data_IF_273844434172
#
_entry.id   IF_273844434172
#
_cell.length_a   1.000
_cell.length_b   1.000
_cell.length_c   1.000
_cell.angle_alpha   90.00
_cell.angle_beta   90.00
_cell.angle_gamma   90.00
#
_symmetry.space_group_name_H-M   'P 1'
#
loop_
_entity.id
_entity.type
_entity.pdbx_description
1 polymer ?
#
# COMPACT_ATOMS: atom_id res chain seq x y z
N UNK A 1 4.12 17.23 -5.84
CA UNK A 1 3.29 16.03 -5.11
C UNK A 1 3.15 15.20 -6.91
N UNK A 2 2.86 14.23 -6.49
CA UNK A 2 2.67 13.17 -7.26
C UNK A 2 2.11 11.76 -7.08
N UNK A 3 1.48 11.05 -7.63
CA UNK A 3 0.35 10.29 -7.81
C UNK A 3 0.72 8.66 -8.55
N UNK A 4 1.00 7.41 -8.81
CA UNK A 4 1.07 6.34 -9.12
C UNK A 4 -0.26 5.59 -8.77
N UNK A 5 -1.24 4.85 -9.33
CA UNK A 5 -2.77 4.26 -9.12
C UNK A 5 -1.46 2.43 -9.62
N UNK A 6 -1.21 1.72 -8.31
CA UNK A 6 -0.74 0.34 -9.00
C UNK A 6 -1.99 -0.27 -9.17
N UNK A 7 -2.98 -0.24 -9.13
CA UNK A 7 -4.09 -0.67 -9.51
C UNK A 7 -5.63 -0.47 -8.73
N UNK A 8 -6.40 -0.59 -9.43
CA UNK A 8 -7.74 -0.29 -8.87
C UNK A 8 -8.92 -1.60 -9.55
N UNK A 9 -9.48 -1.86 -8.27
CA UNK A 9 -10.94 -3.02 -9.09
C UNK A 9 -10.71 -4.20 -7.63
N UNK A 10 -11.40 -5.09 -8.08
CA UNK A 10 -11.86 -6.66 -7.07
C UNK A 10 -10.76 -7.09 -7.44
N UNK A 11 -9.43 -6.76 -7.87
CA UNK A 11 -8.66 -7.44 -7.69
C UNK A 11 -7.35 -7.06 -6.80
N UNK A 12 -7.64 -5.79 -6.36
CA UNK A 12 -6.60 -5.13 -5.66
C UNK A 12 -6.61 -4.14 -5.89
N UNK A 13 -6.37 -3.15 -5.18
CA UNK A 13 -6.43 -1.34 -5.07
C UNK A 13 -5.20 -1.20 -4.50
N UNK A 14 -4.03 -0.77 -4.78
CA UNK A 14 -2.93 0.34 -4.30
C UNK A 14 -2.46 1.57 -4.66
N UNK A 15 -2.33 2.65 -4.39
CA UNK A 15 -2.46 3.72 -4.91
C UNK A 15 -0.94 4.36 -4.00
N UNK A 16 0.08 4.65 -4.85
CA UNK A 16 1.65 5.35 -4.52
C UNK A 16 0.78 6.85 -4.49
N UNK A 17 1.55 7.69 -3.09
CA UNK A 17 1.14 8.62 -3.05
C UNK A 17 2.62 9.66 -2.45
N UNK A 18 3.02 10.47 -2.90
CA UNK A 18 4.71 11.13 -2.93
C UNK A 18 4.28 12.55 -2.41
N UNK A 19 5.01 13.26 -1.14
CA UNK A 19 4.87 14.69 -1.11
C UNK A 19 5.66 14.99 -0.47
N UNK A 20 6.65 15.71 -1.43
CA UNK A 20 8.26 16.17 -0.75
C UNK A 20 8.85 15.05 -0.40
N UNK A 21 9.75 14.74 0.56
CA UNK A 21 9.94 13.40 0.73
C UNK A 21 9.68 12.18 1.15
N UNK A 22 8.25 11.96 1.60
CA UNK A 22 7.49 11.81 2.03
C UNK A 22 6.75 10.67 0.93
N UNK A 23 7.02 9.20 1.33
CA UNK A 23 5.95 8.13 0.18
C UNK A 23 4.94 7.49 1.15
N UNK A 24 3.85 7.39 0.70
CA UNK A 24 2.65 6.87 1.45
C UNK A 24 2.02 5.22 0.42
N UNK A 25 1.54 4.44 0.79
CA UNK A 25 0.78 3.31 -0.23
C UNK A 25 -0.51 3.24 0.74
N UNK A 26 -1.71 3.81 -0.31
CA UNK A 26 -2.99 4.04 0.33
C UNK A 26 -3.36 2.70 -0.55
N UNK A 27 -4.05 1.92 0.52
CA UNK A 27 -4.54 0.65 0.82
C UNK A 27 -3.07 -0.77 -0.51
N UNK A 28 -3.23 -1.64 0.03
CA UNK A 28 -2.57 -2.81 -0.87
C UNK A 28 -3.87 -4.21 -0.99
N UNK A 29 -4.53 -4.01 -1.73
CA UNK A 29 -5.36 -5.32 -2.31
C UNK A 29 -4.51 -6.36 -2.60
N UNK A 30 -3.30 -6.07 -3.34
CA UNK A 30 -2.47 -7.20 -3.97
C UNK A 30 -1.94 -8.17 -3.06
N UNK A 31 -1.30 -8.88 -2.92
CA UNK A 31 -0.25 -9.90 -2.79
C UNK A 31 0.94 -8.79 -2.39
N UNK A 32 1.88 -9.21 -1.39
CA UNK A 32 3.31 -8.60 -1.08
C UNK A 32 4.20 -8.99 -2.16
N UNK A 33 4.13 -9.45 -3.16
CA UNK A 33 4.55 -10.18 -4.27
C UNK A 33 4.63 -9.41 -5.32
N UNK A 34 3.00 -8.96 -5.57
CA UNK A 34 2.75 -8.40 -6.82
C UNK A 34 2.38 -6.63 -6.43
N UNK A 35 2.37 -6.26 -5.15
CA UNK A 35 2.66 -5.09 -5.05
C UNK A 35 4.36 -4.35 -4.96
N UNK A 36 4.87 -5.37 -4.94
CA UNK A 36 6.59 -5.21 -4.64
C UNK A 36 7.07 -5.08 -6.25
N UNK A 37 5.88 -5.93 -7.41
CA UNK A 37 7.01 -6.19 -8.61
C UNK A 37 6.29 -4.83 -9.54
N UNK A 38 4.63 -4.25 -8.64
CA UNK A 38 4.75 -2.96 -9.57
C UNK A 38 5.18 -1.44 -8.92
N UNK A 39 5.34 -1.79 -7.68
CA UNK A 39 6.02 -0.41 -7.29
C UNK A 39 7.91 -0.53 -8.08
N UNK A 40 8.27 -1.86 -8.31
CA UNK A 40 9.41 -1.86 -9.31
C UNK A 40 9.28 -1.41 -10.45
N UNK A 41 8.18 -1.54 -11.30
CA UNK A 41 7.89 -0.68 -12.90
C UNK A 41 8.19 0.33 -12.59
N UNK A 42 7.74 1.35 -11.16
CA UNK A 42 8.02 2.59 -10.94
C UNK A 42 9.06 2.97 -10.47
N UNK A 43 10.14 2.26 -10.33
CA UNK A 43 11.22 2.44 -9.84
C UNK A 43 11.53 2.90 -8.45
N UNK A 44 10.15 2.61 -7.56
CA UNK A 44 9.95 2.10 -6.01
C UNK A 44 10.10 0.75 -5.48
N UNK A 45 11.05 0.96 -4.43
CA UNK A 45 11.21 0.15 -3.39
C UNK A 45 10.43 0.14 -2.52
N UNK A 46 10.18 -0.95 -1.52
CA UNK A 46 9.24 -0.95 -0.39
C UNK A 46 9.63 -0.24 0.93
N UNK A 47 11.01 -0.07 0.72
CA UNK A 47 11.90 0.47 1.48
C UNK A 47 11.76 1.89 1.32
N UNK A 48 11.12 2.41 0.48
CA UNK A 48 10.94 3.92 0.27
C UNK A 48 9.45 4.65 0.77
N UNK A 49 8.41 3.44 0.99
CA UNK A 49 7.54 3.78 2.22
C UNK A 49 7.70 4.21 3.69
N UNK A 50 7.52 5.04 3.60
CA UNK A 50 7.31 5.62 5.29
C UNK A 50 6.27 5.02 5.45
N UNK A 51 5.10 4.63 5.24
CA UNK A 51 3.71 3.91 5.91
C UNK A 51 2.83 3.46 4.53
N UNK A 52 1.54 2.51 5.74
CA UNK A 52 1.08 2.10 4.42
C UNK A 52 -0.51 2.40 5.58
N UNK A 53 -1.68 3.45 4.44
CA UNK A 53 -2.98 3.88 4.83
C UNK A 53 -4.21 3.12 4.33
N UNK A 54 -4.33 2.88 5.42
CA UNK A 54 -5.79 1.64 4.94
C UNK A 54 -7.49 2.47 4.92
N UNK A 55 -8.23 2.66 3.83
CA UNK A 55 -9.18 2.91 3.74
C UNK A 55 -10.31 2.46 4.97
N UNK A 56 -10.25 1.05 4.30
CA UNK A 56 -11.20 0.56 4.74
C UNK A 56 -11.03 -1.30 4.87
N UNK A 57 -11.86 -2.36 5.49
CA UNK A 57 -11.25 -3.21 5.90
C UNK A 57 -11.59 -4.42 4.77
N UNK A 58 -12.06 -4.14 3.27
CA UNK A 58 -12.19 -5.12 2.31
C UNK A 58 -11.37 -5.58 1.33
N UNK A 59 -11.11 -6.52 1.06
CA UNK A 59 -9.91 -7.97 0.96
C UNK A 59 -9.33 -7.15 0.26
N UNK A 60 -9.74 -6.46 -1.29
CA UNK A 60 -9.38 -5.79 -2.13
C UNK A 60 -8.48 -4.25 -2.04
N UNK A 61 -8.60 -3.81 -1.08
CA UNK A 61 -7.72 -2.77 -0.09
C UNK A 61 -7.33 -3.15 1.12
N UNK A 62 -6.83 -4.10 1.72
CA UNK A 62 -6.58 -4.39 3.05
C UNK A 62 -5.79 -6.11 2.71
N UNK A 63 -6.22 -6.82 1.90
CA UNK A 63 -5.65 -8.45 1.82
C UNK A 63 -4.24 -8.53 2.24
N UNK A 64 -3.49 -7.59 1.58
CA UNK A 64 -2.13 -7.65 1.53
C UNK A 64 -1.19 -6.58 2.27
N UNK A 65 -1.98 -5.73 3.40
CA UNK A 65 -1.46 -5.05 4.06
C UNK A 65 -0.73 -5.71 5.43
N UNK A 66 -0.99 -6.39 5.87
CA UNK A 66 -0.94 -7.21 6.83
C UNK A 66 0.54 -8.15 6.33
N UNK A 67 1.03 -8.67 5.38
CA UNK A 67 2.30 -8.91 4.47
C UNK A 67 3.48 -8.15 4.61
N UNK A 68 2.87 -7.27 3.54
CA UNK A 68 3.63 -6.31 3.59
C UNK A 68 4.28 -5.78 4.65
N UNK A 69 3.41 -4.97 5.47
CA UNK A 69 3.80 -3.79 6.79
C UNK A 69 4.91 -5.15 7.45
N UNK A 70 4.42 -6.50 7.62
CA UNK A 70 5.51 -7.59 8.27
C UNK A 70 6.95 -7.47 7.87
N UNK A 71 6.76 -7.69 6.32
CA UNK A 71 7.82 -7.94 5.58
C UNK A 71 9.19 -6.78 5.84
N UNK A 72 8.23 -5.72 5.12
CA UNK A 72 9.00 -4.28 5.24
C UNK A 72 9.39 -3.41 6.06
N UNK A 73 8.58 -3.26 7.54
CA UNK A 73 8.49 -3.06 8.75
C UNK A 73 7.84 -1.70 9.01
N UNK A 74 6.99 -1.77 7.74
CA UNK A 74 5.95 -0.54 7.68
C UNK A 74 5.16 -0.04 8.53
N UNK A 75 4.93 1.36 8.84
CA UNK A 75 3.54 1.17 9.59
C UNK A 75 2.40 1.73 9.36
N UNK A 76 1.37 1.02 9.55
CA UNK A 76 -0.06 0.93 9.26
C UNK A 76 -1.19 1.97 10.07
N UNK A 77 -1.83 2.84 9.40
CA UNK A 77 -2.50 3.37 9.94
C UNK A 77 -3.75 3.57 9.26
N UNK A 78 -4.91 3.29 9.95
CA UNK A 78 -6.34 2.55 9.62
C UNK A 78 -7.58 3.35 10.77
N UNK A 79 -8.38 3.54 10.46
CA UNK A 79 -9.67 3.77 11.78
C UNK A 79 -9.70 2.72 12.51
N UNK A 80 -10.20 2.82 13.64
CA UNK A 80 -10.50 1.77 14.62
C UNK A 80 -11.54 0.88 14.01
N UNK A 81 -12.57 1.29 13.30
CA UNK A 81 -13.21 0.60 12.59
C UNK A 81 -13.05 -0.24 10.93
N UNK A 82 -11.77 0.26 11.19
CA UNK A 82 -11.03 -0.86 10.05
C UNK A 82 -10.75 -1.93 10.69
N UNK A 83 -10.05 -1.50 11.97
CA UNK A 83 -9.20 -2.60 12.80
C UNK A 83 -10.52 -4.09 13.56
N UNK A 84 -10.50 -4.52 12.56
CA UNK A 84 -11.48 -5.89 13.28
C UNK A 84 -11.08 -7.11 12.81
#
# INVERSE_FOLDING_TARGET
>A
MQFASLGSGSKGNATLVRAGSTLVMVDCGFSAREAVRRMALLGVEPADLDAILVTHEHTDHAGGVARLSRRFELPVYLTHGTFL
#
